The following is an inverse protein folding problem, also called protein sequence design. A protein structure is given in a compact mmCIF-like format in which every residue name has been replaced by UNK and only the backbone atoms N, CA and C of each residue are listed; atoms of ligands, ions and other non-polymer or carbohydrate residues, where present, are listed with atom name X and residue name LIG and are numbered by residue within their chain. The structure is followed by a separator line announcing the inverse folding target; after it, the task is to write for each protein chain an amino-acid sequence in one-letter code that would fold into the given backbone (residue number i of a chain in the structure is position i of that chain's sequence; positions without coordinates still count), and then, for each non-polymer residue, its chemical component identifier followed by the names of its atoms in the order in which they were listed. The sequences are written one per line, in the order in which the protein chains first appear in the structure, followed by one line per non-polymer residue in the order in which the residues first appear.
data_IF_400949687435
#
_entry.id   IF_400949687435
#
_cell.length_a   1.000
_cell.length_b   1.000
_cell.length_c   1.000
_cell.angle_alpha   90.00
_cell.angle_beta   90.00
_cell.angle_gamma   90.00
#
_symmetry.space_group_name_H-M   'P 1'
#
loop_
_entity.id
_entity.type
_entity.pdbx_description
1 polymer ?
#
# COMPACT_ATOMS: atom_id res chain seq x y z
N UNK A 1 0.52 -16.23 7.37
CA UNK A 1 0.17 -16.63 5.90
C UNK A 1 1.48 -16.80 5.14
N UNK A 2 1.42 -17.38 4.32
CA UNK A 2 2.35 -18.12 3.53
C UNK A 2 2.84 -17.24 2.10
N UNK A 3 3.59 -16.79 2.16
CA UNK A 3 4.24 -16.01 1.10
C UNK A 3 4.86 -16.65 -0.34
N UNK A 4 4.83 -18.02 -0.03
CA UNK A 4 5.66 -19.05 -1.21
C UNK A 4 4.94 -18.77 -1.69
N UNK A 5 3.56 -18.69 -2.76
CA UNK A 5 2.79 -18.29 -3.66
C UNK A 5 3.40 -17.20 -4.47
N UNK A 6 3.66 -16.10 -3.54
CA UNK A 6 4.79 -15.10 -4.33
C UNK A 6 5.59 -14.90 -5.14
N UNK A 7 6.65 -16.12 -3.89
CA UNK A 7 7.97 -16.53 -4.65
C UNK A 7 8.24 -17.43 -5.87
N UNK A 8 6.94 -17.96 -5.67
CA UNK A 8 6.53 -18.76 -7.01
C UNK A 8 6.63 -17.88 -8.26
N UNK A 9 5.66 -16.62 -8.09
CA UNK A 9 5.86 -15.62 -9.46
C UNK A 9 7.04 -15.36 -9.76
N UNK A 10 6.41 -15.30 -11.41
CA UNK A 10 8.07 -14.74 -12.02
C UNK A 10 8.88 -13.60 -11.91
N UNK A 11 9.70 -12.93 -12.06
CA UNK A 11 10.65 -12.15 -10.88
C UNK A 11 10.05 -10.67 -11.48
N UNK A 12 9.43 -10.68 -12.87
CA UNK A 12 8.67 -9.39 -13.43
C UNK A 12 7.29 -9.14 -12.92
N UNK A 13 6.70 -10.28 -12.41
CA UNK A 13 4.86 -10.23 -12.11
C UNK A 13 5.29 -9.60 -10.74
N UNK A 14 6.60 -10.68 -9.56
CA UNK A 14 6.70 -9.68 -8.42
C UNK A 14 7.00 -8.58 -7.99
N UNK A 15 7.74 -8.17 -9.22
CA UNK A 15 8.27 -6.61 -9.20
C UNK A 15 7.12 -6.01 -9.47
N UNK A 16 6.05 -5.97 -10.09
CA UNK A 16 5.09 -5.36 -10.82
C UNK A 16 3.38 -5.90 -9.13
N UNK A 17 3.76 -6.42 -8.38
CA UNK A 17 3.03 -6.80 -7.44
C UNK A 17 3.36 -5.58 -6.20
N UNK A 18 4.86 -5.55 -6.63
CA UNK A 18 5.36 -4.81 -5.49
C UNK A 18 5.36 -3.51 -5.43
N UNK A 19 5.71 -2.98 -6.77
CA UNK A 19 5.19 -1.37 -7.71
C UNK A 19 4.07 -1.23 -7.67
N UNK A 20 3.18 -2.06 -7.25
CA UNK A 20 1.64 -1.41 -7.32
C UNK A 20 1.30 -1.28 -6.14
N UNK A 21 2.24 -1.79 -5.22
CA UNK A 21 1.71 -1.74 -3.65
C UNK A 21 2.26 -0.44 -3.45
N UNK A 22 3.70 -0.34 -3.70
CA UNK A 22 4.25 0.99 -3.58
C UNK A 22 3.30 2.38 -4.31
N UNK A 23 3.29 2.25 -5.51
CA UNK A 23 2.00 3.20 -5.89
C UNK A 23 0.46 3.29 -5.30
N UNK A 24 0.18 2.32 -4.87
CA UNK A 24 -0.87 2.29 -3.75
C UNK A 24 -0.80 2.85 -2.16
N UNK A 25 0.16 2.61 -1.94
CA UNK A 25 0.87 3.50 -0.59
C UNK A 25 0.94 4.78 -0.56
N UNK A 26 1.76 5.60 -2.02
CA UNK A 26 2.25 6.83 -2.41
C UNK A 26 0.63 7.54 -2.72
N UNK A 27 -0.43 7.04 -3.77
CA UNK A 27 -1.46 7.73 -4.00
C UNK A 27 -2.68 7.75 -2.87
N UNK A 28 -2.57 6.61 -1.62
CA UNK A 28 -2.83 7.02 -0.76
C UNK A 28 -2.83 8.32 0.15
N UNK A 29 -1.15 8.33 0.48
CA UNK A 29 -0.67 9.30 1.41
C UNK A 29 -1.15 10.53 0.90
N UNK A 30 -0.69 10.57 -0.78
CA UNK A 30 -1.58 11.86 -1.90
C UNK A 30 -2.88 12.35 -1.43
N UNK A 31 -3.69 11.66 -1.79
CA UNK A 31 -5.04 11.54 -0.96
C UNK A 31 -5.52 12.13 0.26
N UNK A 32 -4.42 11.89 1.03
CA UNK A 32 -4.79 11.81 2.85
C UNK A 32 -4.15 13.11 2.89
N UNK A 33 -3.09 13.95 2.33
CA UNK A 33 -2.36 15.30 2.46
C UNK A 33 -3.58 15.92 1.52
N UNK A 34 -3.73 15.83 0.07
CA UNK A 34 -4.82 16.41 -0.53
C UNK A 34 -6.09 17.08 0.21
N UNK A 35 -6.66 15.98 1.12
CA UNK A 35 -8.01 15.67 1.94
C UNK A 35 -7.81 16.90 3.18
N UNK A 36 -6.51 16.37 3.77
CA UNK A 36 -6.26 17.25 4.88
C UNK A 36 -5.97 18.80 4.65
N UNK A 37 -5.40 19.01 3.51
CA UNK A 37 -5.52 20.62 3.32
C UNK A 37 -6.69 20.84 2.49
N UNK A 38 -7.61 20.16 1.89
CA UNK A 38 -8.52 20.94 1.63
C UNK A 38 -10.12 20.90 2.62
N UNK A 39 -9.20 20.07 3.98
CA UNK A 39 -10.82 19.86 4.83
C UNK A 39 -11.84 18.79 4.27
N UNK A 40 -11.85 17.93 2.99
CA UNK A 40 -12.89 17.51 2.76
C UNK A 40 -13.11 16.35 2.79
N UNK A 41 -12.63 15.38 3.45
CA UNK A 41 -12.79 14.39 4.14
C UNK A 41 -13.22 14.16 6.31
N UNK A 42 -14.12 13.17 6.14
CA UNK A 42 -14.19 13.53 7.56
C UNK A 42 -13.27 12.32 8.17
N UNK A 43 -13.37 12.52 9.50
CA UNK A 43 -12.55 11.06 10.21
C UNK A 43 -12.57 9.90 9.97
N UNK A 44 -13.66 9.27 9.52
CA UNK A 44 -13.88 8.18 9.13
C UNK A 44 -13.38 7.89 7.87
N UNK A 45 -13.55 8.36 7.14
CA UNK A 45 -12.79 7.85 5.69
C UNK A 45 -11.18 8.59 5.43
N UNK A 46 -10.57 9.48 6.44
CA UNK A 46 -9.52 9.59 6.93
C UNK A 46 -8.93 7.98 7.19
N UNK A 47 -9.78 7.97 8.54
CA UNK A 47 -9.08 6.05 9.24
C UNK A 47 -9.13 5.01 8.01
N UNK A 48 -10.23 5.20 6.98
CA UNK A 48 -9.96 4.51 5.71
C UNK A 48 -9.25 4.16 5.17
N UNK A 49 -8.24 5.36 4.74
CA UNK A 49 -7.79 5.51 3.81
C UNK A 49 -5.85 4.91 4.28
N UNK A 50 -5.83 5.64 6.04
CA UNK A 50 -4.93 4.99 6.84
C UNK A 50 -4.78 3.72 6.60
N UNK A 51 -5.97 3.65 6.84
CA UNK A 51 -6.00 1.67 7.31
C UNK A 51 -5.58 0.84 6.27
N UNK A 52 -5.87 1.33 4.68
CA UNK A 52 -5.30 0.67 3.69
C UNK A 52 -4.16 1.18 3.35
N UNK A 53 -3.65 2.34 3.52
CA UNK A 53 -1.66 2.44 3.64
C UNK A 53 -1.19 1.75 4.39
N UNK A 54 -1.89 1.56 5.28
CA UNK A 54 -0.80 0.21 6.65
C UNK A 54 -0.92 -1.32 6.03
N UNK A 55 -2.34 -1.19 5.39
CA UNK A 55 -2.42 -2.56 4.25
C UNK A 55 -1.68 -2.73 3.58
N UNK A 56 -1.20 -1.90 2.50
CA UNK A 56 -0.26 -1.65 1.47
C UNK A 56 1.00 -2.04 1.95
N UNK A 57 1.59 -0.99 2.71
CA UNK A 57 2.42 -1.11 3.27
C UNK A 57 3.29 -2.57 4.11
N UNK A 58 2.06 -2.81 5.12
CA UNK A 58 2.66 -4.35 5.40
C UNK A 58 2.44 -5.34 4.52
N UNK A 59 2.00 -5.34 3.17
CA UNK A 59 1.97 -6.33 2.27
C UNK A 59 3.25 -6.46 1.54
N UNK A 60 3.40 -4.96 1.14
CA UNK A 60 5.27 -4.81 0.67
C UNK A 60 5.98 -5.60 1.42
N UNK A 61 6.41 -4.75 2.83
CA UNK A 61 7.13 -5.48 3.54
C UNK A 61 7.21 -7.23 4.05
N UNK A 62 5.87 -7.83 3.52
CA UNK A 62 5.99 -9.42 3.92
C UNK A 62 6.19 -10.02 2.34
N UNK A 63 6.48 -9.17 1.23
CA UNK A 63 6.43 -9.77 -0.19
C UNK A 63 8.24 -9.41 -0.22
N UNK A 64 8.89 -8.47 0.27
CA UNK A 64 9.70 -7.75 -0.21
C UNK A 64 10.33 -7.28 1.50
N UNK A 65 10.51 -7.82 2.63
CA UNK A 65 11.08 -7.73 3.86
C UNK A 65 12.43 -6.93 2.87
N UNK A 66 13.10 -5.49 3.69
CA UNK A 66 14.50 -5.31 3.58
C UNK A 66 14.83 -5.97 4.55
N UNK A 67 16.25 -6.18 3.46
CA UNK A 67 17.09 -7.00 3.87
C UNK A 67 17.86 -6.95 4.96
#
# INVERSE_FOLDING_TARGET
MDTSSFQRLPQGIRQLVLDGLDNEVQSGLERLDDAKKSGSLNSEQTASIEGDIRRAAELRNRFSPAA
#
